data_IF_665652990029
#
_entry.id   IF_665652990029
#
_cell.length_a   1.000
_cell.length_b   1.000
_cell.length_c   1.000
_cell.angle_alpha   90.00
_cell.angle_beta   90.00
_cell.angle_gamma   90.00
#
_symmetry.space_group_name_H-M   'P 1'
#
loop_
_entity.id
_entity.type
_entity.pdbx_description
1 polymer ?
#
# COMPACT_ATOMS: atom_id res chain seq x y z
N UNK A 1 -54.95 -50.74 28.33
CA UNK A 1 -54.15 -51.39 28.50
C UNK A 1 -52.68 -50.52 27.70
N UNK A 2 -52.40 -49.61 27.97
CA UNK A 2 -50.84 -49.99 27.85
C UNK A 2 -49.98 -50.40 26.69
N UNK A 3 -49.82 -49.19 25.71
CA UNK A 3 -48.23 -48.54 25.35
C UNK A 3 -47.26 -48.35 26.08
N UNK A 4 -46.83 -49.14 26.16
CA UNK A 4 -45.54 -49.09 26.67
C UNK A 4 -44.52 -47.72 26.39
N UNK A 5 -43.92 -47.37 27.05
CA UNK A 5 -43.14 -45.87 26.10
C UNK A 5 -41.67 -46.15 26.02
N UNK A 6 -41.03 -46.28 24.52
CA UNK A 6 -39.78 -46.25 24.75
C UNK A 6 -38.95 -45.08 25.43
N UNK A 7 -37.94 -45.68 25.90
CA UNK A 7 -36.78 -44.73 26.48
C UNK A 7 -35.52 -44.27 24.98
N UNK A 8 -36.21 -42.08 25.07
CA UNK A 8 -34.86 -41.15 24.84
C UNK A 8 -34.28 -41.76 23.78
N UNK A 9 -34.61 -41.27 22.57
CA UNK A 9 -33.18 -41.31 21.64
C UNK A 9 -31.64 -40.62 22.63
N UNK A 10 -31.16 -40.71 23.21
CA UNK A 10 -29.75 -39.32 23.57
C UNK A 10 -29.48 -39.19 22.08
N UNK A 11 -29.71 -37.25 21.98
CA UNK A 11 -29.10 -36.83 21.07
C UNK A 11 -27.46 -36.82 21.30
N UNK A 12 -26.75 -37.19 20.31
CA UNK A 12 -25.57 -37.18 20.71
C UNK A 12 -25.20 -35.75 19.84
N UNK A 13 -24.40 -35.09 20.83
CA UNK A 13 -23.70 -33.86 20.91
C UNK A 13 -22.70 -33.89 19.73
N UNK A 14 -22.61 -32.73 18.75
CA UNK A 14 -21.28 -32.90 18.46
C UNK A 14 -19.70 -32.70 18.79
N UNK A 15 -19.02 -33.17 19.14
CA UNK A 15 -17.75 -33.01 19.12
C UNK A 15 -17.32 -31.99 18.61
N UNK A 16 -16.90 -31.12 19.43
CA UNK A 16 -15.93 -29.59 19.50
C UNK A 16 -15.27 -29.44 18.59
N UNK A 17 -14.85 -28.54 17.87
CA UNK A 17 -13.96 -28.63 17.03
C UNK A 17 -12.29 -28.61 17.15
N UNK A 18 -12.28 -28.45 18.65
CA UNK A 18 -10.93 -28.02 19.83
C UNK A 18 -10.02 -29.95 19.66
N UNK A 19 -11.48 -30.90 19.50
CA UNK A 19 -10.65 -32.19 19.50
C UNK A 19 -9.77 -32.23 18.48
N UNK A 20 -10.30 -31.92 17.44
CA UNK A 20 -9.05 -32.08 15.91
C UNK A 20 -7.44 -31.50 16.56
N UNK A 21 -7.76 -30.64 17.46
CA UNK A 21 -6.05 -29.86 17.79
C UNK A 21 -5.11 -30.41 19.02
N UNK A 22 -5.88 -31.13 19.43
CA UNK A 22 -5.50 -32.20 20.44
C UNK A 22 -4.37 -32.58 19.67
N UNK A 23 -3.60 -32.59 20.26
CA UNK A 23 -2.15 -34.42 20.31
C UNK A 23 -2.64 -35.30 20.63
N UNK A 24 -3.26 -36.33 19.35
CA UNK A 24 -3.68 -37.31 19.90
C UNK A 24 -2.79 -38.30 20.68
N UNK A 25 -1.11 -38.25 20.09
CA UNK A 25 -0.13 -38.95 20.55
C UNK A 25 0.78 -38.31 20.50
N UNK A 26 1.37 -37.60 22.31
CA UNK A 26 2.09 -37.22 21.92
C UNK A 26 4.04 -37.62 21.88
N UNK A 27 4.10 -38.98 21.96
CA UNK A 27 5.28 -39.69 21.43
C UNK A 27 5.43 -39.61 20.13
N UNK A 28 4.32 -39.99 19.11
CA UNK A 28 5.02 -39.41 17.84
C UNK A 28 4.89 -38.26 17.31
N UNK A 29 4.12 -37.11 17.97
CA UNK A 29 4.54 -35.59 17.92
C UNK A 29 5.61 -35.57 18.22
N UNK A 30 6.37 -36.07 19.30
CA UNK A 30 7.78 -35.48 19.71
C UNK A 30 8.94 -35.91 18.76
N UNK A 31 8.17 -37.49 18.13
CA UNK A 31 9.09 -38.00 17.35
C UNK A 31 8.85 -37.06 16.04
N UNK A 32 8.19 -36.65 15.19
CA UNK A 32 7.80 -35.87 14.20
C UNK A 32 8.78 -34.50 14.69
N UNK A 33 8.73 -33.68 15.92
CA UNK A 33 9.36 -32.93 16.06
C UNK A 33 11.06 -32.97 15.94
N UNK A 34 11.31 -34.42 16.27
CA UNK A 34 12.59 -34.50 16.36
C UNK A 34 13.20 -34.58 14.63
N UNK A 35 12.18 -35.01 14.06
CA UNK A 35 13.08 -35.12 13.04
C UNK A 35 12.68 -34.25 11.62
N UNK A 36 12.00 -32.80 12.32
CA UNK A 36 11.54 -31.54 12.13
C UNK A 36 12.63 -31.25 11.89
N UNK A 37 13.57 -30.85 13.35
CA UNK A 37 14.35 -30.25 14.34
C UNK A 37 15.74 -30.78 12.53
N UNK A 38 15.88 -32.30 12.79
CA UNK A 38 17.31 -32.89 11.95
C UNK A 38 16.82 -32.39 10.57
N UNK A 39 15.76 -32.13 9.70
CA UNK A 39 16.06 -31.85 8.74
C UNK A 39 16.32 -30.34 8.13
N UNK A 40 15.75 -29.49 9.31
CA UNK A 40 15.80 -28.22 8.93
C UNK A 40 17.41 -27.40 9.27
N UNK A 41 18.31 -28.74 10.58
CA UNK A 41 19.66 -28.28 10.38
C UNK A 41 19.94 -29.07 9.22
N UNK A 42 20.03 -30.06 8.44
CA UNK A 42 20.46 -30.75 7.07
C UNK A 42 20.06 -29.47 6.19
N UNK A 43 18.88 -28.62 6.08
CA UNK A 43 18.74 -27.77 5.45
C UNK A 43 19.42 -26.55 5.37
N UNK A 44 19.32 -26.12 6.68
CA UNK A 44 20.32 -25.06 7.28
C UNK A 44 22.07 -25.42 6.96
N UNK A 45 22.78 -26.87 6.98
CA UNK A 45 23.76 -26.66 6.80
C UNK A 45 23.89 -26.57 5.46
N UNK A 46 23.15 -27.32 4.48
CA UNK A 46 23.58 -27.26 2.78
C UNK A 46 22.80 -25.92 2.24
N UNK A 47 22.53 -24.88 3.23
CA UNK A 47 22.44 -23.35 2.44
C UNK A 47 23.30 -22.34 3.32
N UNK A 48 24.23 -22.95 4.07
CA UNK A 48 24.98 -22.33 4.88
C UNK A 48 26.70 -22.81 4.23
N UNK A 49 26.47 -24.25 4.08
CA UNK A 49 28.03 -24.58 3.36
C UNK A 49 29.11 -23.87 2.06
N UNK A 50 27.90 -24.08 0.91
CA UNK A 50 28.41 -23.11 -0.11
C UNK A 50 28.92 -21.83 -0.22
N UNK A 51 28.03 -21.20 1.13
CA UNK A 51 28.17 -19.58 1.24
C UNK A 51 29.64 -19.07 2.02
N UNK A 52 29.58 -20.30 3.24
CA UNK A 52 30.90 -20.23 4.15
C UNK A 52 31.76 -20.51 3.03
N UNK A 53 32.35 -21.68 2.32
CA UNK A 53 32.91 -22.05 1.54
C UNK A 53 33.37 -21.12 0.24
N UNK A 54 32.55 -20.00 -0.08
CA UNK A 54 32.63 -19.02 -1.01
C UNK A 54 32.17 -19.37 -2.54
N UNK A 55 31.82 -21.11 -2.49
CA UNK A 55 31.06 -21.59 -3.96
C UNK A 55 30.05 -20.52 -4.27
N UNK A 56 29.18 -19.87 -3.50
CA UNK A 56 27.97 -18.65 -3.77
C UNK A 56 28.47 -17.49 -3.34
N UNK A 57 28.97 -16.46 -4.36
CA UNK A 57 29.24 -15.02 -3.91
C UNK A 57 27.83 -14.80 -3.98
N UNK A 58 27.24 -13.82 -2.48
CA UNK A 58 25.80 -13.23 -2.80
C UNK A 58 26.22 -12.04 -3.94
N UNK A 59 25.53 -12.04 -5.01
CA UNK A 59 25.78 -11.04 -5.48
C UNK A 59 25.08 -9.69 -5.24
N UNK A 60 24.27 -9.34 -4.15
CA UNK A 60 23.33 -8.85 -3.34
C UNK A 60 24.18 -7.67 -2.77
N UNK A 61 25.20 -7.90 -2.38
CA UNK A 61 26.55 -6.89 -1.25
C UNK A 61 26.75 -5.84 -2.21
N UNK A 62 26.49 -5.70 -3.93
CA UNK A 62 27.51 -4.90 -4.30
C UNK A 62 25.86 -3.52 -4.98
N UNK A 63 24.69 -4.75 -5.18
CA UNK A 63 23.44 -3.62 -5.27
C UNK A 63 23.06 -3.10 -4.56
N UNK A 64 23.46 -3.08 -2.61
CA UNK A 64 23.21 -2.79 -1.76
C UNK A 64 23.74 -2.13 -1.54
N UNK A 65 25.08 -1.60 -1.95
CA UNK A 65 25.65 -0.93 -1.55
C UNK A 65 25.64 0.49 -2.29
N UNK A 66 25.56 0.44 -3.90
CA UNK A 66 24.95 1.11 -5.05
C UNK A 66 23.41 2.00 -4.46
N UNK A 67 22.44 1.28 -4.32
CA UNK A 67 21.45 1.90 -3.74
C UNK A 67 21.53 2.70 -2.32
N UNK A 68 22.53 2.00 -1.30
CA UNK A 68 22.57 3.39 -0.46
C UNK A 68 23.21 4.32 -0.87
N UNK A 69 24.45 4.43 -1.79
CA UNK A 69 24.92 5.33 -2.41
C UNK A 69 23.99 6.41 -2.70
N UNK A 70 23.35 5.87 -4.00
CA UNK A 70 22.34 6.73 -4.70
C UNK A 70 21.27 7.51 -3.46
N UNK A 71 20.45 6.47 -2.72
CA UNK A 71 19.52 7.37 -1.56
C UNK A 71 20.33 8.37 -1.08
N UNK A 72 21.75 8.27 -0.51
CA UNK A 72 22.21 9.14 0.30
C UNK A 72 22.28 10.50 -0.74
N UNK A 73 22.89 10.31 -1.76
CA UNK A 73 23.01 11.54 -2.68
C UNK A 73 21.57 12.21 -2.73
N UNK A 74 20.13 11.78 -2.45
CA UNK A 74 19.17 12.16 -2.77
C UNK A 74 18.88 12.71 -0.92
N UNK A 75 18.94 12.13 -0.19
CA UNK A 75 19.05 13.02 0.98
C UNK A 75 19.93 14.24 0.86
N UNK A 76 20.74 14.20 0.75
CA UNK A 76 21.56 15.19 0.78
C UNK A 76 21.38 16.29 0.02
N UNK A 77 20.65 15.94 -1.22
CA UNK A 77 20.43 17.19 -2.35
C UNK A 77 19.07 17.39 -1.68
N UNK A 78 18.12 17.09 -0.96
CA UNK A 78 16.82 16.97 -0.43
C UNK A 78 17.21 18.15 1.23
N UNK A 79 18.19 17.83 1.75
CA UNK A 79 18.54 18.20 3.05
C UNK A 79 19.60 19.80 2.37
N UNK A 80 20.29 19.89 1.84
CA UNK A 80 21.00 20.75 1.47
C UNK A 80 20.28 21.97 0.94
N UNK A 81 18.34 21.96 0.48
CA UNK A 81 17.71 23.45 0.29
C UNK A 81 16.24 22.71 1.42
N UNK A 82 16.40 22.47 2.14
CA UNK A 82 14.79 22.23 2.81
C UNK A 82 13.70 23.63 2.43
N UNK A 83 14.69 24.96 2.64
CA UNK A 83 13.65 25.87 2.03
C UNK A 83 12.85 26.29 0.79
N UNK A 84 13.74 25.69 -0.47
CA UNK A 84 13.09 24.88 -1.69
C UNK A 84 11.87 24.29 -1.64
N UNK A 85 11.93 23.21 -0.66
CA UNK A 85 10.66 22.11 -0.69
C UNK A 85 9.63 22.63 0.49
N UNK A 86 9.79 23.46 1.06
CA UNK A 86 8.98 24.62 1.53
C UNK A 86 8.37 25.37 1.10
N UNK A 87 9.18 26.48 -0.03
CA UNK A 87 8.45 27.25 -0.93
C UNK A 87 7.47 26.23 -1.89
N UNK A 88 8.30 25.29 -2.30
CA UNK A 88 6.66 24.50 -3.17
C UNK A 88 5.91 24.27 -2.70
N UNK A 89 6.29 23.70 -1.36
CA UNK A 89 5.01 23.14 -0.31
C UNK A 89 3.85 24.53 -0.61
N UNK A 90 4.23 25.52 -0.12
CA UNK A 90 3.63 27.05 -0.02
C UNK A 90 2.99 27.46 -1.57
N UNK A 91 3.78 27.41 -2.50
CA UNK A 91 3.27 27.80 -3.74
C UNK A 91 2.18 26.81 -4.11
N UNK A 92 2.11 25.38 -3.91
CA UNK A 92 1.03 24.40 -4.09
C UNK A 92 -0.19 25.17 -3.41
N UNK A 93 0.26 25.26 -2.23
CA UNK A 93 -0.74 25.54 -1.29
C UNK A 93 -1.82 26.88 -1.71
N UNK A 94 -0.85 27.69 -1.81
CA UNK A 94 -1.86 28.94 -2.43
C UNK A 94 -2.53 28.70 -3.70
N UNK A 95 -2.19 27.78 -4.44
CA UNK A 95 -2.66 27.19 -6.01
C UNK A 95 -3.74 26.99 -5.28
N UNK A 96 -4.28 25.74 -4.56
CA UNK A 96 -5.22 25.76 -4.29
C UNK A 96 -6.46 26.08 -3.13
N UNK A 97 -5.52 27.23 -2.39
CA UNK A 97 -6.61 28.19 -2.09
C UNK A 97 -7.06 29.10 -3.38
N UNK A 98 -6.32 29.40 -4.57
CA UNK A 98 -7.20 30.02 -5.48
C UNK A 98 -8.45 29.51 -6.42
N UNK A 99 -7.70 28.07 -6.31
CA UNK A 99 -8.89 27.41 -7.18
C UNK A 99 -10.30 27.08 -6.05
N UNK A 100 -10.16 26.95 -4.70
CA UNK A 100 -11.00 26.98 -3.76
C UNK A 100 -11.91 27.94 -4.09
N UNK A 101 -11.16 29.67 -3.70
CA UNK A 101 -11.99 30.72 -3.46
C UNK A 101 -12.26 30.99 -5.58
N UNK A 102 -12.09 30.66 -6.56
CA UNK A 102 -12.05 30.65 -7.76
C UNK A 102 -13.56 29.65 -7.71
N UNK A 103 -13.59 28.47 -7.29
CA UNK A 103 -14.79 27.87 -7.10
C UNK A 103 -16.40 28.36 -6.11
N UNK A 104 -15.95 29.05 -5.41
CA UNK A 104 -16.83 29.63 -4.54
C UNK A 104 -17.24 30.92 -5.35
N UNK A 105 -16.51 31.64 -5.64
CA UNK A 105 -17.13 32.83 -6.42
C UNK A 105 -17.85 32.44 -7.79
N UNK A 106 -18.11 31.71 -8.50
CA UNK A 106 -18.16 30.64 -9.59
C UNK A 106 -19.48 30.02 -9.43
N UNK A 107 -19.85 29.46 -8.37
CA UNK A 107 -20.89 29.38 -7.70
C UNK A 107 -22.22 30.15 -7.69
N UNK A 108 -21.63 31.67 -6.56
CA UNK A 108 -22.05 32.48 -6.96
C UNK A 108 -22.02 33.56 -7.61
N UNK A 109 -21.64 33.93 -8.92
CA UNK A 109 -21.65 34.91 -9.71
C UNK A 109 -21.99 34.10 -10.55
N UNK A 110 -21.84 33.26 -11.11
CA UNK A 110 -22.12 31.91 -12.17
C UNK A 110 -21.05 32.64 -13.28
N UNK A 111 -20.31 32.89 -13.04
CA UNK A 111 -19.36 33.48 -14.27
C UNK A 111 -18.15 32.60 -14.35
N UNK A 112 -17.03 32.58 -15.58
CA UNK A 112 -16.02 32.02 -15.69
C UNK A 112 -15.37 32.83 -15.03
N UNK A 113 -14.06 32.78 -13.91
CA UNK A 113 -13.39 33.94 -13.24
C UNK A 113 -12.10 33.67 -13.56
N UNK A 114 -11.54 35.36 -13.71
CA UNK A 114 -10.28 35.54 -14.24
C UNK A 114 -8.61 35.15 -13.87
N UNK A 115 -9.04 34.06 -12.51
CA UNK A 115 -7.83 33.30 -11.87
C UNK A 115 -7.22 32.17 -12.39
N UNK A 116 -8.80 31.58 -13.56
CA UNK A 116 -9.01 30.09 -13.83
C UNK A 116 -7.65 29.42 -14.74
N UNK A 117 -6.65 28.45 -13.97
CA UNK A 117 -5.68 28.07 -14.99
C UNK A 117 -6.02 27.47 -16.39
N UNK A 118 -5.79 28.14 -17.47
CA UNK A 118 -6.08 27.43 -18.50
C UNK A 118 -4.82 26.66 -18.84
N UNK A 119 -5.64 25.17 -19.53
CA UNK A 119 -4.56 24.14 -19.89
C UNK A 119 -4.05 24.17 -21.21
N UNK A 120 -2.60 23.63 -21.37
CA UNK A 120 -1.93 23.33 -22.36
C UNK A 120 -2.80 23.42 -23.52
N UNK A 121 -2.49 24.71 -24.70
CA UNK A 121 -3.41 24.21 -26.16
C UNK A 121 -3.06 22.45 -26.82
N UNK A 122 -2.05 22.10 -26.38
CA UNK A 122 -2.04 20.83 -26.95
C UNK A 122 -2.65 19.72 -26.20
N UNK A 123 -3.27 20.02 -24.73
CA UNK A 123 -3.46 19.07 -23.70
C UNK A 123 -4.88 19.11 -24.57
N UNK A 124 -5.40 17.83 -25.25
CA UNK A 124 -6.54 16.98 -25.67
C UNK A 124 -7.68 16.86 -24.42
N UNK A 125 -7.28 16.27 -23.44
CA UNK A 125 -8.23 16.02 -21.86
C UNK A 125 -9.39 16.90 -21.59
N UNK A 126 -9.22 18.44 -21.61
CA UNK A 126 -10.13 19.49 -21.37
C UNK A 126 -10.90 19.78 -23.19
N UNK A 127 -10.62 19.03 -24.05
CA UNK A 127 -11.35 19.54 -25.18
C UNK A 127 -13.16 19.49 -25.31
N UNK A 128 -13.46 18.72 -24.41
CA UNK A 128 -14.86 18.71 -24.13
C UNK A 128 -15.75 20.04 -23.47
N UNK A 129 -16.14 20.80 -23.64
CA UNK A 129 -16.97 22.14 -23.61
C UNK A 129 -17.16 21.65 -21.88
N UNK A 130 -18.25 21.00 -21.89
CA UNK A 130 -18.18 20.29 -20.45
C UNK A 130 -17.55 20.57 -19.06
N UNK A 131 -16.74 20.93 -19.95
CA UNK A 131 -14.51 20.84 -18.57
C UNK A 131 -15.13 22.12 -18.60
N UNK A 132 -15.41 23.45 -19.44
CA UNK A 132 -15.95 24.85 -19.12
C UNK A 132 -17.05 25.18 -18.30
N UNK A 133 -18.01 24.35 -19.21
CA UNK A 133 -19.63 24.92 -18.51
C UNK A 133 -20.05 24.48 -17.22
N UNK A 134 -19.84 23.31 -17.02
CA UNK A 134 -19.91 22.61 -16.11
C UNK A 134 -19.01 23.15 -14.42
N UNK A 135 -19.67 23.06 -13.35
CA UNK A 135 -18.92 24.48 -12.31
C UNK A 135 -18.09 23.38 -12.09
N UNK A 136 -18.58 21.87 -11.73
CA UNK A 136 -17.83 20.21 -11.11
C UNK A 136 -16.34 19.94 -11.83
N UNK A 137 -16.78 19.75 -13.34
CA UNK A 137 -15.87 19.64 -13.77
C UNK A 137 -14.89 20.51 -14.31
N UNK A 138 -15.05 22.01 -14.19
CA UNK A 138 -13.93 22.54 -14.22
C UNK A 138 -13.32 22.32 -12.90
N UNK A 139 -13.88 22.97 -12.03
CA UNK A 139 -13.65 22.64 -10.50
C UNK A 139 -12.34 21.78 -10.50
N UNK A 140 -12.55 20.49 -10.77
CA UNK A 140 -11.92 19.26 -10.77
C UNK A 140 -10.26 19.58 -11.72
N UNK A 141 -10.39 20.35 -13.19
CA UNK A 141 -9.60 20.22 -14.03
C UNK A 141 -8.82 21.11 -13.52
N UNK A 142 -9.41 22.09 -12.63
CA UNK A 142 -8.35 23.49 -12.25
C UNK A 142 -7.58 22.58 -10.76
N UNK A 143 -8.12 21.87 -10.26
CA UNK A 143 -7.29 21.20 -9.12
C UNK A 143 -6.28 20.14 -10.12
N UNK A 144 -6.79 19.66 -10.93
CA UNK A 144 -5.79 18.66 -11.83
C UNK A 144 -4.54 19.32 -12.30
N UNK A 145 -4.65 20.90 -12.96
CA UNK A 145 -4.22 21.63 -13.64
C UNK A 145 -3.29 22.47 -12.08
N UNK A 146 -3.54 22.45 -11.30
CA UNK A 146 -2.38 22.98 -10.13
C UNK A 146 -1.96 22.20 -9.73
N UNK A 147 -2.23 20.68 -9.50
CA UNK A 147 -1.77 19.37 -9.09
C UNK A 147 -0.62 19.16 -10.05
N UNK A 148 -0.59 18.87 -11.33
CA UNK A 148 0.31 18.38 -12.26
C UNK A 148 1.08 19.64 -12.87
N UNK A 149 1.12 20.82 -12.29
CA UNK A 149 2.23 22.26 -12.69
C UNK A 149 3.26 22.36 -11.28
N UNK A 150 2.58 21.52 -10.57
CA UNK A 150 3.59 21.86 -9.54
C UNK A 150 5.42 21.12 -9.50
#
# INVERSE_FOLDING_TARGET
MTKTAEPGKKDSEPASDVDQYMVKDPEQFALNLARMVEQAGKAASAWAGPREKGEVRDTAAEPMADMVKTFSKVTEYWLSDPARALEAQTRLFSGYLEVWGNAINRVSSGEEQPGSVKPDPRDKRFNDPEWGRNAFFDFLKQVYLVTSRW
#
